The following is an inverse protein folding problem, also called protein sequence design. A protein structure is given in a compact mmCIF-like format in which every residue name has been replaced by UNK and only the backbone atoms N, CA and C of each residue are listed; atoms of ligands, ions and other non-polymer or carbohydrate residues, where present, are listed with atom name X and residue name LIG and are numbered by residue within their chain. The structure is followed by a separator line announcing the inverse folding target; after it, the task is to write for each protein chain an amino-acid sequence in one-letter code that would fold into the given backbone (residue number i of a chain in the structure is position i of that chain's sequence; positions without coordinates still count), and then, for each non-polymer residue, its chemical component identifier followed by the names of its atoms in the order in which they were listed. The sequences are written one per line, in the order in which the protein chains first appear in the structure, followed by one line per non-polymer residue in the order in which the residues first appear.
data_IF_214961182753
#
_entry.id   IF_214961182753
#
_cell.length_a   1.000
_cell.length_b   1.000
_cell.length_c   1.000
_cell.angle_alpha   90.00
_cell.angle_beta   90.00
_cell.angle_gamma   90.00
#
_symmetry.space_group_name_H-M   'P 1'
#
loop_
_entity.id
_entity.type
_entity.pdbx_description
1 polymer ?
#
# COMPACT_ATOMS: atom_id res chain seq x y z
N UNK A 1 27.78 1.94 -16.05
CA UNK A 1 26.35 0.70 -16.10
C UNK A 1 26.22 1.24 -14.45
N UNK A 2 24.76 1.44 -15.25
CA UNK A 2 24.10 1.64 -13.50
C UNK A 2 23.81 0.01 -13.24
N UNK A 3 23.67 -0.18 -11.41
CA UNK A 3 23.71 -1.31 -11.17
C UNK A 3 22.35 -2.05 -11.40
N UNK A 4 22.08 -3.20 -11.35
CA UNK A 4 20.36 -3.62 -11.55
C UNK A 4 19.94 -3.82 -10.53
N UNK A 5 19.14 -4.09 -10.60
CA UNK A 5 17.99 -4.33 -8.94
C UNK A 5 18.60 -5.53 -7.70
N UNK A 6 18.88 -6.32 -8.44
CA UNK A 6 19.29 -7.56 -7.66
C UNK A 6 21.49 -6.82 -7.03
N UNK A 7 21.67 -6.09 -7.43
CA UNK A 7 23.11 -5.78 -7.17
C UNK A 7 23.01 -4.33 -6.10
N UNK A 8 21.54 -3.74 -6.26
CA UNK A 8 21.37 -2.65 -5.33
C UNK A 8 20.96 -2.85 -4.28
N UNK A 9 20.01 -4.30 -4.41
CA UNK A 9 19.36 -5.11 -2.77
C UNK A 9 20.50 -5.37 -2.18
N UNK A 10 21.53 -5.94 -3.03
CA UNK A 10 22.86 -7.00 -1.94
C UNK A 10 23.98 -5.68 -1.22
N UNK A 11 23.60 -4.54 -1.63
CA UNK A 11 24.13 -3.17 -0.66
C UNK A 11 23.26 -2.83 0.14
N UNK A 12 22.03 -3.71 0.94
CA UNK A 12 21.35 -3.21 1.66
C UNK A 12 21.77 -3.91 3.13
N UNK A 13 21.94 -3.16 4.21
CA UNK A 13 22.86 -3.21 5.43
C UNK A 13 21.32 -4.20 6.34
N UNK A 14 21.08 -5.59 6.00
CA UNK A 14 20.33 -6.26 6.38
C UNK A 14 19.97 -6.86 8.04
N UNK A 15 20.21 -5.75 8.45
CA UNK A 15 20.72 -5.87 9.89
C UNK A 15 18.81 -5.99 10.86
N UNK A 16 17.60 -5.89 9.69
CA UNK A 16 16.39 -6.06 10.12
C UNK A 16 15.69 -6.70 9.72
N UNK A 17 15.76 -8.30 9.45
CA UNK A 17 15.78 -9.27 7.93
C UNK A 17 13.81 -9.02 8.36
N UNK A 18 12.92 -8.65 7.20
CA UNK A 18 11.89 -8.68 7.08
C UNK A 18 11.21 -9.16 5.89
N UNK A 19 10.58 -11.08 6.46
CA UNK A 19 10.14 -11.68 5.53
C UNK A 19 9.00 -11.13 4.32
N UNK A 20 8.46 -10.21 4.97
CA UNK A 20 7.28 -9.45 4.43
C UNK A 20 6.22 -8.70 5.03
N UNK A 21 5.23 -8.15 3.99
CA UNK A 21 4.10 -7.49 4.90
C UNK A 21 3.05 -8.58 5.50
N UNK A 22 2.91 -8.28 6.89
CA UNK A 22 2.25 -9.18 7.58
C UNK A 22 0.74 -9.03 7.07
N UNK A 23 0.14 -7.38 7.78
CA UNK A 23 -0.91 -6.67 7.40
C UNK A 23 -1.16 -5.55 7.23
N UNK A 24 -1.60 -5.09 6.76
CA UNK A 24 -2.22 -3.30 6.29
C UNK A 24 -3.68 -2.94 7.64
N UNK A 25 -3.31 -1.98 8.90
CA UNK A 25 -4.54 -1.75 9.13
C UNK A 25 -4.81 -0.60 8.85
N UNK A 26 -6.25 -0.51 8.78
CA UNK A 26 -7.11 1.03 8.60
C UNK A 26 -7.41 1.29 9.90
N UNK A 27 -7.70 2.33 10.53
CA UNK A 27 -8.57 3.08 11.15
C UNK A 27 -9.44 3.85 10.41
N UNK A 28 -10.70 3.31 10.30
CA UNK A 28 -11.86 3.78 9.59
C UNK A 28 -12.99 4.00 10.53
N UNK A 29 -14.19 4.91 10.13
CA UNK A 29 -15.03 5.36 10.92
C UNK A 29 -16.24 4.64 11.19
N UNK A 30 -16.13 3.68 10.37
CA UNK A 30 -17.27 2.49 10.55
C UNK A 30 -16.81 1.17 9.80
N UNK A 31 -15.86 -0.03 10.66
CA UNK A 31 -15.34 -0.95 10.08
C UNK A 31 -16.02 -1.84 9.50
N UNK A 32 -17.52 -2.15 10.03
CA UNK A 32 -18.32 -2.78 9.88
C UNK A 32 -18.53 -2.62 8.05
N UNK A 33 -18.87 -1.71 8.28
CA UNK A 33 -19.37 -1.34 6.63
C UNK A 33 -18.13 -1.48 5.86
N UNK A 34 -17.48 -0.57 5.94
CA UNK A 34 -15.69 -0.98 5.60
C UNK A 34 -15.57 -2.13 5.37
N UNK A 35 -15.46 -3.70 5.67
CA UNK A 35 -15.51 -4.74 5.69
C UNK A 35 -16.47 -5.19 5.07
N UNK A 36 -17.56 -5.04 4.64
CA UNK A 36 -18.71 -5.24 3.72
C UNK A 36 -18.04 -5.06 2.35
N UNK A 37 -17.84 -3.23 2.12
CA UNK A 37 -17.16 -2.92 1.00
C UNK A 37 -16.10 -3.74 0.35
N UNK A 38 -15.06 -4.33 1.24
CA UNK A 38 -13.66 -4.97 1.09
C UNK A 38 -13.81 -6.50 0.42
N UNK A 39 -15.13 -7.28 1.38
CA UNK A 39 -15.59 -8.39 0.73
C UNK A 39 -16.15 -8.30 -0.32
N UNK A 40 -17.10 -7.81 -0.86
CA UNK A 40 -17.85 -7.63 -1.73
C UNK A 40 -17.29 -7.04 -3.00
N UNK A 41 -16.59 -5.56 -2.62
CA UNK A 41 -15.80 -5.13 -4.02
C UNK A 41 -14.42 -6.24 -4.30
N UNK A 42 -13.59 -6.38 -3.71
CA UNK A 42 -12.42 -7.18 -3.74
C UNK A 42 -12.37 -8.32 -3.30
N UNK A 43 -13.17 -9.00 -3.10
CA UNK A 43 -13.37 -10.58 -2.76
C UNK A 43 -12.64 -11.27 -1.33
N UNK A 44 -12.08 -10.06 -0.54
CA UNK A 44 -11.56 -10.76 0.98
C UNK A 44 -12.76 -11.57 1.67
N UNK A 45 -12.22 -12.58 2.37
CA UNK A 45 -12.82 -13.11 3.12
C UNK A 45 -12.56 -13.02 4.34
N UNK A 46 -13.91 -13.18 5.34
CA UNK A 46 -14.07 -12.92 6.88
C UNK A 46 -12.61 -14.04 7.32
N UNK A 47 -11.79 -13.43 8.16
CA UNK A 47 -10.67 -14.14 9.23
C UNK A 47 -11.25 -14.61 10.33
N UNK A 48 -10.86 -13.09 10.74
CA UNK A 48 -11.15 -12.96 12.24
C UNK A 48 -11.71 -10.93 13.32
N UNK A 49 -12.31 -11.19 13.80
CA UNK A 49 -12.92 -9.98 14.48
C UNK A 49 -12.42 -10.05 16.35
N UNK A 50 -12.11 -8.66 16.40
CA UNK A 50 -11.92 -8.69 18.01
C UNK A 50 -12.90 -7.15 18.01
N UNK A 51 -13.73 -7.20 19.17
CA UNK A 51 -15.13 -6.11 19.13
C UNK A 51 -16.05 -6.51 21.09
N UNK A 52 -16.77 -5.41 21.17
CA UNK A 52 -17.40 -6.09 22.03
C UNK A 52 -17.44 -7.19 22.36
N UNK A 53 -18.13 -8.36 21.70
CA UNK A 53 -18.28 -9.89 21.80
C UNK A 53 -16.74 -10.79 22.27
N UNK A 54 -15.81 -10.24 22.05
CA UNK A 54 -14.80 -10.80 22.32
C UNK A 54 -14.05 -10.21 23.33
N UNK A 55 -14.76 -9.36 24.01
CA UNK A 55 -14.04 -8.47 25.51
C UNK A 55 -13.78 -6.87 25.40
N UNK A 56 -13.46 -6.78 24.08
CA UNK A 56 -12.60 -5.16 23.66
C UNK A 56 -13.72 -4.48 24.08
N UNK A 57 -14.21 -3.52 24.51
CA UNK A 57 -15.08 -2.26 24.65
C UNK A 57 -14.99 -0.90 24.18
N UNK A 58 -13.79 -0.77 23.73
CA UNK A 58 -13.23 0.55 23.22
C UNK A 58 -13.78 1.13 21.53
N UNK A 59 -13.30 -0.55 20.85
CA UNK A 59 -12.64 -0.55 19.54
C UNK A 59 -13.21 -2.18 19.12
N UNK A 60 -14.00 -1.97 17.53
CA UNK A 60 -13.62 -3.02 16.75
C UNK A 60 -12.72 -3.17 15.56
N UNK A 61 -12.33 -4.18 15.56
CA UNK A 61 -11.25 -4.72 14.56
C UNK A 61 -12.04 -6.19 13.95
N UNK A 62 -11.89 -5.89 12.44
CA UNK A 62 -12.56 -7.00 11.39
C UNK A 62 -11.32 -6.93 10.28
N UNK A 63 -10.60 -8.05 10.74
CA UNK A 63 -9.61 -9.07 9.73
C UNK A 63 -10.15 -9.95 8.72
N UNK A 64 -9.89 -9.47 7.53
CA UNK A 64 -9.62 -9.69 5.99
C UNK A 64 -9.02 -10.80 5.36
N UNK A 65 -8.89 -11.78 4.47
CA UNK A 65 -7.92 -12.19 4.23
C UNK A 65 -8.35 -12.31 2.66
N UNK A 66 -7.46 -12.23 1.73
CA UNK A 66 -7.26 -12.92 0.12
C UNK A 66 -5.58 -13.20 0.38
N UNK A 67 -5.78 -14.76 -0.31
CA UNK A 67 -4.70 -15.80 -0.29
C UNK A 67 -3.23 -15.11 1.05
N UNK A 68 -2.29 -14.06 0.65
CA UNK A 68 -1.57 -13.68 1.21
C UNK A 68 -1.58 -12.69 1.81
N UNK A 69 -2.87 -11.94 1.79
CA UNK A 69 -3.02 -10.19 2.00
C UNK A 69 -3.81 -10.36 3.12
N UNK A 70 -3.82 -9.48 3.87
CA UNK A 70 -4.34 -9.18 5.17
C UNK A 70 -4.65 -7.97 4.91
N UNK A 71 -6.02 -7.45 5.26
CA UNK A 71 -6.24 -6.23 6.22
C UNK A 71 -7.13 -6.27 6.95
N UNK A 72 -6.79 -5.43 8.00
CA UNK A 72 -7.50 -4.80 9.57
C UNK A 72 -7.97 -3.59 9.15
N UNK A 73 -9.71 -3.84 9.69
CA UNK A 73 -10.54 -2.21 9.29
C UNK A 73 -10.84 -2.63 11.06
N UNK A 74 -10.46 -1.04 11.44
CA UNK A 74 -10.48 -0.83 13.14
C UNK A 74 -11.65 0.54 13.24
N UNK A 75 -12.22 0.61 14.19
CA UNK A 75 -12.66 1.48 14.22
C UNK A 75 -12.89 2.07 15.94
N UNK A 76 -13.32 3.11 15.75
CA UNK A 76 -13.39 3.64 17.62
C UNK A 76 -14.98 3.36 17.96
N UNK A 77 -14.80 2.76 19.72
CA UNK A 77 -16.41 2.39 19.86
C UNK A 77 -16.69 4.01 20.76
N UNK A 78 -16.24 4.46 21.02
CA UNK A 78 -15.86 5.86 21.95
C UNK A 78 -15.50 6.73 20.89
N UNK A 79 -16.13 8.06 21.36
CA UNK A 79 -15.61 9.31 20.74
C UNK A 79 -14.34 10.07 21.21
N UNK A 80 -13.99 9.88 21.89
CA UNK A 80 -12.61 9.90 23.04
C UNK A 80 -11.63 9.18 22.72
N UNK A 81 -11.69 8.14 22.25
CA UNK A 81 -10.65 7.32 21.64
C UNK A 81 -9.81 7.78 20.93
N UNK A 82 -8.31 7.44 20.80
CA UNK A 82 -7.35 8.00 19.84
C UNK A 82 -7.67 7.63 18.25
N UNK A 83 -8.42 6.47 18.02
CA UNK A 83 -8.72 6.37 16.65
C UNK A 83 -9.42 7.08 16.02
N UNK A 84 -10.63 7.71 16.80
CA UNK A 84 -11.57 8.42 16.51
C UNK A 84 -11.24 9.95 16.24
N UNK A 85 -10.40 10.32 16.89
CA UNK A 85 -9.30 11.82 16.62
C UNK A 85 -8.61 11.44 15.36
N UNK A 86 -7.46 10.04 15.04
CA UNK A 86 -7.64 9.84 14.20
C UNK A 86 -8.02 9.94 12.85
N UNK A 87 -9.00 9.09 12.72
CA UNK A 87 -10.10 9.50 11.71
C UNK A 87 -10.97 10.76 11.61
N UNK A 88 -11.07 11.42 12.36
CA UNK A 88 -11.72 13.06 12.51
C UNK A 88 -10.81 13.66 11.97
N UNK A 89 -9.51 13.57 12.03
CA UNK A 89 -8.11 14.30 11.44
C UNK A 89 -8.24 14.35 9.71
N UNK A 90 -7.97 12.68 9.37
CA UNK A 90 -7.16 12.13 8.27
C UNK A 90 -8.20 11.44 7.46
N UNK A 91 -9.38 11.31 8.32
CA UNK A 91 -10.66 10.60 7.19
C UNK A 91 -10.13 8.96 7.52
N UNK A 92 -10.70 8.13 6.68
CA UNK A 92 -10.78 6.81 7.01
C UNK A 92 -8.63 6.61 5.73
N UNK A 93 -8.33 5.69 6.48
CA UNK A 93 -6.80 5.67 5.70
C UNK A 93 -5.52 4.18 6.51
N UNK A 94 -5.18 4.65 6.33
CA UNK A 94 -4.31 3.49 6.45
C UNK A 94 -3.14 3.99 7.50
N UNK A 95 -3.27 3.21 8.58
CA UNK A 95 -2.16 3.76 9.88
C UNK A 95 -1.50 2.45 10.02
N UNK A 96 -1.23 1.13 10.12
CA UNK A 96 -0.50 0.60 10.52
C UNK A 96 0.31 -0.20 9.31
N UNK A 97 1.30 -0.17 8.55
CA UNK A 97 1.98 -1.02 7.97
C UNK A 97 2.61 -1.95 8.60
N UNK A 98 2.33 -3.35 8.75
CA UNK A 98 2.47 -4.50 9.64
C UNK A 98 3.59 -4.82 9.00
N UNK A 99 4.97 -5.59 9.37
CA UNK A 99 6.18 -6.12 8.93
C UNK A 99 6.17 -7.41 9.87
N UNK A 100 5.79 -8.57 8.81
CA UNK A 100 6.88 -10.15 9.40
C UNK A 100 8.34 -9.85 9.73
N UNK A 101 8.56 -10.18 11.22
CA UNK A 101 9.81 -10.51 11.38
C UNK A 101 10.34 -11.64 12.23
N UNK A 102 11.33 -12.23 12.20
CA UNK A 102 11.52 -13.41 12.90
C UNK A 102 11.73 -12.73 14.65
N UNK A 103 11.79 -11.77 15.27
CA UNK A 103 12.21 -11.46 16.18
C UNK A 103 11.94 -9.79 16.87
N UNK A 104 10.31 -9.75 17.03
CA UNK A 104 9.56 -8.75 17.25
C UNK A 104 10.87 -7.44 17.92
N UNK A 105 11.43 -7.91 18.98
CA UNK A 105 12.00 -6.96 20.31
C UNK A 105 13.09 -6.69 19.75
N UNK A 106 14.31 -7.53 19.07
CA UNK A 106 15.46 -7.28 18.45
C UNK A 106 15.23 -5.96 17.00
N UNK A 107 13.73 -6.43 15.99
CA UNK A 107 13.62 -5.58 15.36
C UNK A 107 13.81 -3.74 15.76
N UNK A 108 12.64 -3.95 17.11
CA UNK A 108 12.11 -2.31 17.64
C UNK A 108 13.52 -1.69 18.09
N UNK A 109 14.79 -2.51 19.01
CA UNK A 109 15.70 -2.63 19.99
C UNK A 109 16.82 -1.78 18.84
N UNK A 110 16.75 -2.67 17.37
CA UNK A 110 17.55 -2.03 16.79
C UNK A 110 16.95 -0.64 16.02
N UNK A 111 16.06 -0.44 15.30
CA UNK A 111 15.36 0.25 15.10
C UNK A 111 15.10 1.80 16.12
N UNK A 112 14.92 1.75 17.27
CA UNK A 112 15.03 3.08 18.37
C UNK A 112 16.30 3.33 18.88
N UNK A 113 17.20 2.03 18.90
CA UNK A 113 18.83 2.36 18.96
C UNK A 113 19.06 3.38 17.57
N UNK A 114 18.83 3.42 16.48
CA UNK A 114 19.33 4.29 15.41
C UNK A 114 18.25 5.50 15.35
N UNK A 115 17.52 5.75 16.19
CA UNK A 115 16.88 7.13 16.54
C UNK A 115 15.17 6.48 15.84
N UNK A 116 14.65 5.87 15.72
CA UNK A 116 13.22 5.49 15.54
C UNK A 116 12.00 5.89 16.63
N UNK A 117 11.28 6.65 16.35
CA UNK A 117 10.38 6.95 17.67
C UNK A 117 9.62 5.95 18.20
N UNK A 118 9.59 5.67 18.86
CA UNK A 118 8.60 4.62 19.83
C UNK A 118 6.98 4.91 19.33
N UNK A 119 6.00 4.09 19.08
CA UNK A 119 5.14 3.63 18.73
C UNK A 119 4.24 2.57 19.77
N UNK A 120 4.79 1.77 20.13
CA UNK A 120 4.02 0.45 20.76
C UNK A 120 5.85 -0.56 21.29
N UNK A 121 6.01 -0.23 22.82
CA UNK A 121 7.20 -1.00 22.98
C UNK A 121 6.81 -2.55 23.07
N UNK A 122 7.88 -3.39 22.74
CA UNK A 122 7.16 -4.86 22.70
C UNK A 122 6.30 -5.02 23.45
N UNK A 123 5.53 -6.04 22.94
CA UNK A 123 4.40 -6.73 23.95
C UNK A 123 4.34 -7.85 23.37
N UNK A 124 4.28 -9.24 24.43
CA UNK A 124 3.75 -10.55 24.33
C UNK A 124 1.98 -10.79 24.23
N UNK A 125 1.27 -11.01 23.05
CA UNK A 125 -0.07 -11.41 23.28
C UNK A 125 0.03 -13.11 23.20
N UNK A 126 -1.00 -13.67 23.89
CA UNK A 126 -0.77 -14.80 24.58
C UNK A 126 -2.38 -15.25 24.55
N UNK A 127 -2.05 -16.76 23.98
CA UNK A 127 -3.68 -17.57 24.27
C UNK A 127 -3.49 -18.89 23.88
N UNK A 128 -4.25 -19.85 24.14
CA UNK A 128 -4.29 -21.30 23.83
C UNK A 128 -3.06 -22.20 22.30
N UNK A 129 -3.49 -20.96 21.41
CA UNK A 129 -2.73 -21.20 20.16
C UNK A 129 -1.35 -21.03 20.11
N UNK A 130 -0.78 -19.87 21.22
CA UNK A 130 0.38 -19.86 21.41
C UNK A 130 0.74 -18.10 21.59
N UNK A 131 1.94 -17.95 20.90
CA UNK A 131 2.48 -16.40 21.31
C UNK A 131 2.63 -15.37 20.02
N UNK A 132 2.16 -14.20 20.19
CA UNK A 132 3.08 -13.41 19.12
C UNK A 132 3.33 -12.06 20.10
N UNK A 133 4.66 -11.89 19.47
CA UNK A 133 5.43 -10.72 19.80
C UNK A 133 5.14 -9.27 19.06
N UNK A 134 4.53 -8.02 19.54
CA UNK A 134 4.58 -6.87 18.52
C UNK A 134 5.38 -6.17 18.82
N UNK A 135 6.01 -5.06 18.28
CA UNK A 135 6.60 -3.51 18.87
C UNK A 135 6.33 -2.59 17.21
N UNK A 136 6.37 -1.49 17.54
CA UNK A 136 6.11 -0.44 16.91
C UNK A 136 6.69 0.71 16.78
N UNK A 137 7.01 1.10 15.81
CA UNK A 137 7.97 2.78 15.80
C UNK A 137 6.95 3.42 14.51
N UNK A 138 6.68 5.10 14.71
CA UNK A 138 6.31 5.72 13.37
C UNK A 138 7.64 5.60 12.69
N UNK A 139 7.12 5.97 11.65
CA UNK A 139 7.78 6.23 10.36
C UNK A 139 7.14 7.74 9.30
N UNK A 140 6.61 7.92 8.17
CA UNK A 140 6.39 9.41 8.14
C UNK A 140 5.14 9.49 8.60
N UNK A 141 4.60 10.87 9.13
CA UNK A 141 3.71 11.30 9.92
C UNK A 141 3.33 10.80 10.94
N UNK A 142 1.80 10.32 10.92
CA UNK A 142 1.09 9.24 11.76
C UNK A 142 1.20 8.28 11.44
N UNK A 143 2.15 7.36 10.19
CA UNK A 143 1.77 6.11 9.94
C UNK A 143 3.04 5.19 10.46
N UNK A 144 2.28 4.24 11.11
CA UNK A 144 3.44 3.23 11.94
C UNK A 144 3.71 2.18 11.15
N UNK A 145 5.16 1.64 11.02
CA UNK A 145 5.79 -0.15 11.04
C UNK A 145 5.48 -0.61 12.34
N UNK A 146 4.59 -1.64 12.49
CA UNK A 146 4.54 -2.62 13.39
C UNK A 146 5.14 -3.92 13.01
N UNK A 147 6.40 -4.30 14.00
CA UNK A 147 7.10 -5.64 13.79
C UNK A 147 5.91 -6.45 14.43
N UNK A 148 5.90 -7.91 13.43
CA UNK A 148 4.88 -9.00 14.24
C UNK A 148 5.80 -10.16 14.04
N UNK A 149 6.35 -10.73 15.05
CA UNK A 149 7.07 -11.91 15.51
C UNK A 149 5.62 -13.00 15.71
N UNK A 150 5.08 -14.18 14.80
CA UNK A 150 4.05 -14.97 15.07
C UNK A 150 4.39 -16.64 14.67
N UNK A 151 5.86 -17.01 15.22
CA UNK A 151 6.55 -18.16 14.71
C UNK A 151 6.01 -19.32 15.35
N UNK A 152 5.63 -19.01 16.80
CA UNK A 152 4.91 -19.80 17.77
C UNK A 152 3.51 -19.24 18.24
N UNK A 153 2.61 -19.01 16.96
CA UNK A 153 1.72 -18.40 16.67
C UNK A 153 0.65 -19.30 15.88
N UNK A 154 0.06 -20.63 16.47
CA UNK A 154 -1.04 -21.65 15.20
C UNK A 154 -2.43 -20.43 15.10
N UNK A 155 -2.84 -19.51 15.48
CA UNK A 155 -3.94 -19.55 15.66
C UNK A 155 -4.59 -18.52 14.32
N UNK A 156 -5.75 -18.02 13.88
CA UNK A 156 -5.78 -17.42 13.04
C UNK A 156 -5.41 -16.25 12.68
N UNK A 157 -5.32 -15.24 13.31
CA UNK A 157 -4.82 -13.39 13.59
C UNK A 157 -4.02 -13.69 14.55
N UNK A 158 -4.21 -13.24 15.63
CA UNK A 158 -3.45 -13.01 17.04
C UNK A 158 -4.25 -13.28 17.92
N UNK A 159 -3.45 -13.28 18.66
CA UNK A 159 -4.43 -13.69 20.78
C UNK A 159 -5.39 -12.54 21.04
N UNK A 160 -6.21 -12.63 21.05
CA UNK A 160 -7.49 -11.81 21.24
C UNK A 160 -8.47 -11.40 20.39
N UNK A 161 -8.08 -12.33 18.90
CA UNK A 161 -9.14 -12.17 18.24
C UNK A 161 -10.13 -13.75 17.77
N UNK A 162 -11.13 -13.72 17.57
CA UNK A 162 -11.64 -15.04 17.31
C UNK A 162 -12.19 -14.87 16.13
N UNK A 163 -12.62 -16.23 15.27
CA UNK A 163 -13.03 -16.83 14.44
C UNK A 163 -13.91 -16.01 14.03
N UNK A 164 -14.48 -14.99 12.80
CA UNK A 164 -15.41 -14.10 11.88
C UNK A 164 -16.30 -15.10 11.20
N UNK A 165 -17.24 -15.60 12.11
CA UNK A 165 -18.44 -16.74 11.33
C UNK A 165 -18.92 -15.26 10.19
N UNK A 166 -19.19 -16.14 9.13
CA UNK A 166 -20.15 -14.94 8.00
C UNK A 166 -20.55 -15.72 7.19
N UNK A 167 -21.94 -15.86 6.85
CA UNK A 167 -22.89 -16.32 5.72
C UNK A 167 -22.58 -15.96 4.29
N UNK A 168 -22.01 -14.49 4.95
CA UNK A 168 -21.89 -13.89 3.22
C UNK A 168 -19.75 -13.56 3.34
N UNK A 169 -19.43 -14.58 2.18
CA UNK A 169 -18.38 -14.53 1.55
C UNK A 169 -18.00 -15.01 0.55
N UNK A 170 -17.82 -13.76 -0.68
CA UNK A 170 -17.63 -13.95 -2.17
C UNK A 170 -16.67 -14.70 -2.84
N UNK A 171 -16.57 -14.63 -3.81
CA UNK A 171 -15.67 -16.03 -4.64
C UNK A 171 -14.13 -14.91 -4.55
N UNK A 172 -13.12 -15.12 -4.38
CA UNK A 172 -11.91 -14.58 -4.29
C UNK A 172 -11.57 -13.81 -5.25
N UNK A 173 -11.31 -12.58 -6.24
CA UNK A 173 -10.87 -11.65 -7.31
C UNK A 173 -9.70 -11.84 -7.58
N UNK A 174 -8.23 -12.94 -7.37
CA UNK A 174 -7.52 -13.54 -7.36
C UNK A 174 -6.21 -12.88 -7.03
N UNK A 175 -6.60 -11.81 -6.15
CA UNK A 175 -5.41 -10.54 -5.29
C UNK A 175 -4.29 -11.66 -4.14
N UNK A 176 -3.16 -12.11 -4.98
CA UNK A 176 -2.12 -12.46 -4.16
C UNK A 176 -1.61 -11.89 -3.06
N UNK A 177 -0.91 -11.10 -3.01
CA UNK A 177 0.18 -10.28 -2.22
C UNK A 177 0.18 -8.60 -2.20
N UNK A 178 0.69 -7.67 -0.76
CA UNK A 178 0.44 -6.46 -1.23
C UNK A 178 2.25 -6.45 -2.02
N UNK A 179 2.25 -5.89 -2.85
CA UNK A 179 3.41 -5.77 -3.35
C UNK A 179 4.54 -4.58 -3.40
N UNK A 180 3.76 -3.37 -2.84
CA UNK A 180 3.93 -2.17 -2.54
C UNK A 180 3.60 -1.19 -1.73
N UNK A 181 4.15 -1.09 -1.07
CA UNK A 181 3.15 0.26 -0.32
C UNK A 181 3.55 1.87 -0.33
N UNK A 182 3.26 3.10 -1.05
CA UNK A 182 3.37 3.98 -1.72
C UNK A 182 3.20 5.06 0.08
N UNK A 183 3.85 5.82 0.60
CA UNK A 183 3.77 6.93 1.23
C UNK A 183 4.00 8.56 0.42
N UNK A 184 3.24 9.59 0.84
CA UNK A 184 3.09 10.83 0.47
C UNK A 184 3.74 11.23 1.52
N UNK A 185 4.73 12.24 1.42
CA UNK A 185 5.28 13.32 2.62
C UNK A 185 5.31 14.54 1.69
N UNK A 186 5.38 15.73 3.04
CA UNK A 186 5.32 16.99 2.49
C UNK A 186 7.14 17.25 1.59
N UNK A 187 6.96 18.58 1.47
CA UNK A 187 7.79 19.50 0.78
C UNK A 187 8.87 19.16 1.34
N UNK A 188 10.25 18.68 0.74
CA UNK A 188 11.67 19.00 1.26
C UNK A 188 11.51 17.52 2.10
N UNK A 189 10.83 16.60 1.98
CA UNK A 189 10.83 15.30 3.12
C UNK A 189 10.91 13.87 2.61
N UNK A 190 10.75 13.50 1.22
CA UNK A 190 11.52 12.35 0.50
C UNK A 190 12.99 12.19 0.92
N UNK A 191 13.96 12.72 0.47
CA UNK A 191 15.28 12.80 0.95
C UNK A 191 15.50 12.56 2.81
N UNK A 192 14.74 13.29 3.40
CA UNK A 192 14.81 13.03 5.36
C UNK A 192 14.00 11.71 5.20
N UNK A 193 13.22 11.20 4.64
CA UNK A 193 12.41 10.01 4.95
C UNK A 193 13.28 8.90 4.38
N UNK A 194 13.53 9.14 3.15
CA UNK A 194 14.73 8.18 2.44
C UNK A 194 15.77 7.82 3.25
N UNK A 195 16.65 8.86 3.97
CA UNK A 195 17.69 8.51 4.87
C UNK A 195 17.32 7.71 6.28
N UNK A 196 16.11 7.84 6.69
CA UNK A 196 15.61 7.25 7.55
C UNK A 196 15.42 6.00 7.53
N UNK A 197 14.77 5.06 6.49
CA UNK A 197 14.85 3.99 6.21
C UNK A 197 16.11 3.43 5.78
N UNK A 198 17.12 4.28 5.31
CA UNK A 198 18.67 3.59 4.99
C UNK A 198 19.04 3.74 6.57
N UNK A 199 18.90 4.61 7.44
CA UNK A 199 19.91 4.55 8.99
C UNK A 199 19.00 3.68 9.59
N UNK A 200 17.56 3.76 9.80
CA UNK A 200 16.59 3.01 10.84
C UNK A 200 16.40 1.89 10.22
N UNK A 201 15.65 1.43 9.25
CA UNK A 201 15.71 0.26 8.74
C UNK A 201 16.26 -0.62 7.90
N UNK A 202 17.31 -0.13 7.45
CA UNK A 202 18.37 -1.10 7.00
C UNK A 202 18.10 -0.83 5.17
N UNK A 203 17.41 -0.23 4.85
CA UNK A 203 16.55 -0.22 3.60
C UNK A 203 17.33 0.19 2.82
N UNK A 204 17.56 -0.21 1.10
CA UNK A 204 18.18 0.43 -0.20
C UNK A 204 17.34 1.24 -0.83
N UNK A 205 17.99 2.37 -1.53
CA UNK A 205 17.31 3.31 -2.78
C UNK A 205 17.92 2.39 -3.61
N UNK A 206 16.58 1.54 -4.53
CA UNK A 206 16.76 1.06 -5.66
C UNK A 206 16.08 1.84 -7.06
N UNK A 207 15.29 2.80 -6.58
CA UNK A 207 14.70 3.49 -7.65
C UNK A 207 15.15 4.76 -7.33
N UNK A 208 15.41 5.92 -8.25
CA UNK A 208 14.91 7.31 -8.16
C UNK A 208 14.54 7.85 -9.45
N UNK A 209 13.13 8.84 -9.31
CA UNK A 209 12.47 9.37 -10.45
C UNK A 209 12.59 11.38 -10.31
N UNK A 210 13.23 11.73 -10.41
CA UNK A 210 13.23 13.14 -10.87
C UNK A 210 11.74 13.92 -11.28
N UNK A 211 11.82 15.25 -11.69
CA UNK A 211 10.46 15.81 -11.33
C UNK A 211 10.66 15.95 -13.04
N UNK A 212 11.22 15.73 -13.50
CA UNK A 212 11.61 15.99 -15.10
C UNK A 212 10.95 14.62 -16.24
N UNK A 213 11.28 14.18 -14.80
CA UNK A 213 10.78 12.15 -15.37
C UNK A 213 9.45 12.12 -15.66
N UNK A 214 8.84 12.68 -14.10
CA UNK A 214 7.48 11.98 -13.64
C UNK A 214 6.77 14.42 -13.46
N UNK A 215 6.35 14.35 -14.59
CA UNK A 215 5.70 15.81 -14.98
C UNK A 215 4.65 15.77 -16.49
N UNK A 216 3.45 16.18 -15.61
CA UNK A 216 2.20 16.41 -17.43
C UNK A 216 2.79 18.05 -17.66
N UNK A 217 1.62 18.55 -17.97
CA UNK A 217 1.70 19.73 -18.30
C UNK A 217 1.57 20.73 -17.14
N UNK A 218 0.83 19.94 -16.30
CA UNK A 218 0.09 20.94 -15.09
C UNK A 218 1.15 20.83 -13.50
N UNK A 219 1.29 19.32 -13.48
CA UNK A 219 1.80 19.18 -12.38
C UNK A 219 2.82 18.41 -12.46
N UNK A 220 4.27 18.01 -11.25
CA UNK A 220 5.08 17.37 -11.16
C UNK A 220 5.12 16.45 -9.77
N UNK A 221 5.78 15.33 -9.74
CA UNK A 221 6.28 14.73 -8.43
C UNK A 221 7.75 13.94 -8.19
N UNK A 222 8.05 14.12 -7.35
CA UNK A 222 9.84 13.62 -7.11
C UNK A 222 8.93 11.96 -6.52
N UNK A 223 9.96 10.95 -6.37
CA UNK A 223 9.81 9.72 -5.71
C UNK A 223 10.81 8.89 -5.81
N UNK A 224 11.14 8.08 -4.79
CA UNK A 224 12.46 7.17 -4.52
C UNK A 224 11.67 6.11 -3.66
N UNK A 225 11.97 4.75 -4.39
CA UNK A 225 12.05 3.50 -3.64
C UNK A 225 13.07 2.92 -2.82
N UNK A 226 12.25 2.60 -1.97
CA UNK A 226 13.25 1.99 -0.59
C UNK A 226 12.59 0.53 -0.58
N UNK A 227 14.29 -0.40 -0.62
CA UNK A 227 13.34 -2.11 -0.59
C UNK A 227 14.70 -2.51 0.90
N UNK A 228 13.67 -3.24 1.27
CA UNK A 228 14.80 -3.91 2.25
C UNK A 228 15.18 -4.86 1.41
N UNK A 229 16.66 -5.77 2.09
CA UNK A 229 17.56 -6.87 1.84
C UNK A 229 17.24 -8.37 0.77
N UNK A 230 15.75 -8.36 1.05
CA UNK A 230 15.04 -9.90 0.07
C UNK A 230 14.38 -9.27 -0.92
N UNK A 231 14.07 -7.46 -0.80
CA UNK A 231 13.26 -7.15 -2.48
C UNK A 231 11.42 -7.60 -1.65
N UNK A 232 11.44 -8.10 -0.83
CA UNK A 232 9.68 -8.17 -0.64
C UNK A 232 8.97 -7.07 -0.19
N UNK A 233 9.96 -6.34 0.67
CA UNK A 233 8.75 -5.07 0.91
C UNK A 233 9.77 -3.96 -0.04
N UNK A 234 8.63 -3.61 -0.52
CA UNK A 234 8.77 -1.97 -1.14
C UNK A 234 8.48 -0.79 -0.74
N UNK A 235 8.99 0.35 -0.32
CA UNK A 235 7.91 1.39 -0.20
C UNK A 235 8.76 2.73 -0.99
N UNK A 236 7.60 3.02 -2.20
CA UNK A 236 8.01 4.49 -2.95
C UNK A 236 7.78 5.66 -2.18
N UNK A 237 8.77 6.20 -2.08
CA UNK A 237 8.17 7.46 -1.00
C UNK A 237 8.06 9.02 -2.06
N UNK A 238 6.61 9.26 -1.93
CA UNK A 238 6.98 10.72 -2.86
C UNK A 238 6.87 12.25 -1.88
N UNK A 239 7.16 13.16 -2.92
CA UNK A 239 6.86 14.39 -2.27
C UNK A 239 6.61 15.56 -3.73
N UNK A 240 5.59 16.34 -3.37
CA UNK A 240 5.58 17.29 -4.04
C UNK A 240 6.54 17.97 -5.15
N UNK A 241 6.54 18.43 -6.46
CA UNK A 241 7.67 18.99 -7.01
C UNK A 241 6.35 20.49 -7.69
N UNK A 242 7.44 21.09 -7.99
CA UNK A 242 6.93 22.60 -8.45
C UNK A 242 6.47 22.34 -9.86
N UNK A 243 4.90 22.88 -9.71
CA UNK A 243 4.55 22.66 -11.30
C UNK A 243 3.41 24.21 -11.42
N UNK A 244 2.46 23.95 -12.83
CA UNK A 244 2.27 25.50 -13.14
C UNK A 244 0.69 24.98 -11.70
N UNK A 245 0.29 24.02 -11.93
CA UNK A 245 -0.77 23.98 -10.32
C UNK A 245 -0.47 22.75 -9.45
N UNK A 246 -1.60 22.50 -8.54
CA UNK A 246 -1.27 21.51 -7.49
C UNK A 246 -1.44 20.47 -8.03
N UNK A 247 -0.26 19.47 -7.64
CA UNK A 247 -0.05 18.04 -7.60
C UNK A 247 -0.72 17.70 -6.83
N UNK A 248 -1.09 16.42 -7.40
CA UNK A 248 -1.75 15.13 -6.42
C UNK A 248 -1.24 14.69 -5.35
N UNK A 249 0.16 14.91 -5.33
CA UNK A 249 0.55 14.75 -3.92
C UNK A 249 0.18 15.90 -2.76
N UNK A 250 0.18 17.40 -3.16
CA UNK A 250 -0.49 18.41 -2.19
C UNK A 250 -1.90 18.26 -2.13
N UNK A 251 -2.50 17.62 -2.95
CA UNK A 251 -4.20 17.38 -2.69
C UNK A 251 -4.09 16.32 -1.59
N UNK A 252 -3.54 15.39 -1.94
CA UNK A 252 -3.15 14.33 -0.58
C UNK A 252 -3.39 15.01 0.61
N UNK A 253 -2.43 15.93 0.88
CA UNK A 253 -1.74 16.10 2.29
C UNK A 253 -2.39 17.13 2.72
N UNK A 254 -3.24 17.71 1.84
CA UNK A 254 -4.68 18.79 2.37
C UNK A 254 -5.68 18.13 2.57
N UNK A 255 -6.34 17.42 1.94
CA UNK A 255 -7.20 15.97 2.75
C UNK A 255 -7.11 15.25 3.58
N UNK A 256 -5.81 14.20 3.54
CA UNK A 256 -5.24 13.74 4.76
C UNK A 256 -4.60 14.50 5.91
N UNK A 257 -4.53 16.02 5.76
CA UNK A 257 -4.08 16.67 6.62
C UNK A 257 -2.58 16.28 7.75
N UNK A 258 -1.90 15.87 6.51
CA UNK A 258 -0.26 16.01 6.57
C UNK A 258 -0.08 14.33 5.56
N UNK A 259 1.00 13.61 6.47
CA UNK A 259 1.78 12.73 5.61
C UNK A 259 1.28 10.90 5.90
N UNK A 260 1.03 10.33 4.71
CA UNK A 260 0.88 9.34 4.73
C UNK A 260 0.46 8.34 3.81
N UNK A 261 -0.12 6.96 3.99
CA UNK A 261 -0.23 6.07 2.89
C UNK A 261 -1.25 6.54 1.95
N UNK A 262 -0.69 6.90 0.24
CA UNK A 262 -1.21 7.34 -0.85
C UNK A 262 -2.10 5.90 -1.43
N UNK A 263 -1.47 4.99 -1.93
CA UNK A 263 -2.00 3.62 -2.30
C UNK A 263 -1.10 2.31 -2.18
N UNK A 264 -1.80 1.22 -1.74
CA UNK A 264 -1.21 -0.18 -1.73
C UNK A 264 -2.02 -0.88 -3.52
N UNK A 265 -0.66 -1.18 -3.97
CA UNK A 265 -0.26 -2.37 -4.62
C UNK A 265 -0.52 -3.73 -4.20
N UNK A 266 -1.73 -4.34 -5.19
CA UNK A 266 -2.08 -5.67 -4.74
C UNK A 266 -1.64 -6.33 -6.36
N UNK A 267 -0.78 -7.48 -6.19
CA UNK A 267 -0.61 -8.54 -6.79
C UNK A 267 -1.17 -9.68 -7.45
N UNK A 268 -1.05 -9.46 -8.55
CA UNK A 268 -2.17 -10.88 -9.26
C UNK A 268 -1.56 -11.58 -10.38
N UNK A 269 -2.22 -12.91 -10.50
CA UNK A 269 -1.13 -13.75 -11.94
C UNK A 269 -2.02 -13.90 -12.88
N UNK A 270 -3.33 -12.79 -13.14
CA UNK A 270 -4.30 -12.90 -14.16
C UNK A 270 -4.64 -11.46 -13.92
N UNK A 271 -3.89 -10.44 -14.04
CA UNK A 271 -4.74 -8.83 -14.31
C UNK A 271 -5.76 -8.83 -15.06
N UNK A 272 -6.03 -9.39 -16.38
CA UNK A 272 -7.03 -9.31 -16.90
C UNK A 272 -8.52 -9.84 -16.35
N UNK A 273 -8.24 -11.19 -15.85
CA UNK A 273 -9.73 -11.91 -15.03
C UNK A 273 -9.59 -10.81 -13.53
N UNK A 274 -8.87 -10.13 -13.30
CA UNK A 274 -8.96 -9.80 -11.76
C UNK A 274 -9.65 -8.14 -12.07
N UNK A 275 -9.03 -7.57 -13.36
CA UNK A 275 -9.97 -6.58 -13.17
C UNK A 275 -10.94 -6.47 -13.51
N UNK A 276 -11.71 -7.49 -14.38
CA UNK A 276 -13.20 -7.60 -14.95
C UNK A 276 -13.66 -7.96 -13.84
N UNK A 277 -13.60 -8.86 -12.80
CA UNK A 277 -14.10 -9.06 -11.58
C UNK A 277 -14.26 -7.57 -10.79
N UNK A 278 -13.49 -7.36 -10.25
CA UNK A 278 -13.38 -6.31 -9.56
C UNK A 278 -14.28 -4.80 -10.31
N UNK A 279 -14.30 -4.77 -11.55
CA UNK A 279 -14.97 -3.57 -12.56
C UNK A 279 -16.89 -4.29 -12.21
N UNK A 280 -17.24 -5.49 -12.46
CA UNK A 280 -18.46 -6.12 -12.53
C UNK A 280 -18.61 -6.03 -11.26
N UNK A 281 -18.15 -5.87 -9.48
CA UNK A 281 -18.82 -5.97 -8.87
C UNK A 281 -18.46 -3.90 -8.10
N UNK A 282 -18.29 -3.52 -9.14
CA UNK A 282 -18.45 -1.63 -9.06
C UNK A 282 -16.97 -1.22 -8.59
N UNK A 283 -15.90 -1.74 -8.23
CA UNK A 283 -14.51 -1.21 -8.21
C UNK A 283 -14.72 0.14 -9.20
N UNK A 284 -14.48 1.40 -9.01
CA UNK A 284 -14.25 2.05 -9.82
C UNK A 284 -12.70 2.18 -10.53
N UNK A 285 -12.54 2.45 -11.56
CA UNK A 285 -10.88 2.74 -11.85
C UNK A 285 -10.74 4.12 -12.45
N UNK A 286 -9.56 4.23 -12.50
CA UNK A 286 -9.12 5.75 -13.07
C UNK A 286 -9.59 5.28 -14.73
N UNK A 287 -9.27 6.77 -15.69
CA UNK A 287 -10.13 6.62 -16.83
C UNK A 287 -8.68 6.42 -17.37
N UNK A 288 -9.43 5.11 -18.52
CA UNK A 288 -8.58 4.66 -19.38
C UNK A 288 -7.19 6.17 -20.15
N UNK A 289 -6.41 5.52 -20.10
CA UNK A 289 -5.32 6.35 -21.39
C UNK A 289 -6.12 6.38 -22.97
N UNK A 290 -5.45 7.51 -23.59
CA UNK A 290 -6.39 7.86 -25.21
C UNK A 290 -5.55 6.30 -25.73
N UNK A 291 -6.15 6.40 -26.76
CA UNK A 291 -6.34 4.84 -28.01
C UNK A 291 -4.60 5.11 -28.06
N UNK A 292 -4.17 6.45 -29.00
CA UNK A 292 -2.49 6.56 -29.11
C UNK A 292 -1.75 5.75 -28.10
N UNK A 293 -1.90 6.01 -26.70
CA UNK A 293 -1.19 4.65 -25.70
C UNK A 293 -0.97 3.50 -26.30
N UNK A 294 -2.47 3.04 -26.54
CA UNK A 294 -2.30 1.44 -26.97
C UNK A 294 -1.57 1.21 -28.14
N UNK A 295 -1.45 2.45 -29.07
CA UNK A 295 -0.60 1.93 -30.70
C UNK A 295 0.77 1.77 -30.45
N UNK A 296 0.63 3.30 -29.59
CA UNK A 296 2.44 2.72 -29.50
C UNK A 296 3.27 1.60 -28.57
N UNK A 297 1.96 0.87 -27.95
CA UNK A 297 2.91 -0.60 -27.62
C UNK A 297 3.59 -1.24 -27.80
N UNK A 298 3.19 -1.88 -28.87
CA UNK A 298 4.56 -2.61 -29.64
C UNK A 298 6.00 -1.90 -30.03
N UNK A 299 6.24 -0.84 -30.21
CA UNK A 299 7.02 -0.42 -30.27
C UNK A 299 7.90 0.08 -28.74
N UNK A 300 7.76 0.66 -27.96
CA UNK A 300 7.62 0.58 -26.45
C UNK A 300 7.80 -0.59 -25.28
N UNK A 301 6.99 -1.34 -25.92
CA UNK A 301 7.14 -2.77 -25.02
C UNK A 301 7.48 -4.14 -25.39
N UNK A 302 7.19 -4.12 -27.19
CA UNK A 302 7.30 -5.19 -27.38
C UNK A 302 6.22 -6.32 -27.42
N UNK A 303 6.62 -7.24 -27.25
CA UNK A 303 5.50 -8.93 -27.54
C UNK A 303 5.42 -8.49 -25.98
N UNK A 304 3.76 -9.03 -25.87
CA UNK A 304 3.37 -9.45 -24.55
C UNK A 304 2.41 -10.76 -25.00
N UNK A 305 1.83 -10.88 -23.63
CA UNK A 305 1.18 -12.58 -23.78
C UNK A 305 -0.41 -11.80 -24.25
N UNK A 306 -0.54 -10.77 -23.45
CA UNK A 306 -1.81 -10.52 -23.64
C UNK A 306 -2.34 -9.61 -25.14
N UNK A 307 -3.93 -9.50 -24.92
CA UNK A 307 -4.34 -9.03 -25.90
C UNK A 307 -4.29 -7.90 -26.40
N UNK A 308 -3.59 -6.99 -26.67
CA UNK A 308 -3.69 -5.31 -26.51
C UNK A 308 -4.97 -4.69 -26.35
N UNK A 309 -5.94 -5.32 -27.65
CA UNK A 309 -7.48 -4.97 -27.54
C UNK A 309 -8.03 -4.79 -25.93
N UNK A 310 -7.92 -6.12 -25.20
CA UNK A 310 -8.39 -6.61 -24.24
C UNK A 310 -8.04 -5.39 -23.15
N UNK A 311 -6.37 -5.28 -23.37
CA UNK A 311 -5.53 -4.24 -22.22
C UNK A 311 -6.78 -2.85 -22.29
N UNK A 312 -6.47 -2.62 -23.68
CA UNK A 312 -7.15 -0.87 -23.83
C UNK A 312 -9.07 -1.19 -23.31
N UNK A 313 -9.54 -2.44 -23.62
CA UNK A 313 -10.89 -2.12 -23.36
C UNK A 313 -10.81 -1.88 -21.67
N UNK A 314 -10.35 -2.81 -20.92
CA UNK A 314 -9.67 -2.47 -19.39
C UNK A 314 -9.31 -1.54 -19.14
N UNK A 315 -8.67 -0.45 -19.78
CA UNK A 315 -7.67 0.14 -19.32
C UNK A 315 -6.45 0.15 -18.44
N UNK A 316 -5.85 -1.09 -18.97
CA UNK A 316 -4.72 -1.49 -17.94
C UNK A 316 -3.64 -1.04 -18.85
N UNK A 317 -2.77 -0.36 -18.22
CA UNK A 317 -1.45 0.39 -18.57
C UNK A 317 -0.29 -1.23 -18.68
N UNK A 318 0.44 -0.42 -19.56
CA UNK A 318 1.73 -1.40 -19.71
C UNK A 318 3.17 -1.11 -19.60
N UNK A 319 4.38 -1.48 -18.81
CA UNK A 319 5.74 -0.53 -19.25
C UNK A 319 6.64 -2.05 -19.07
N UNK A 320 7.60 -2.17 -19.62
CA UNK A 320 8.85 -3.07 -19.62
C UNK A 320 10.69 -2.64 -18.40
N UNK A 321 11.11 -3.02 -18.34
CA UNK A 321 12.50 -3.25 -17.86
C UNK A 321 13.07 -4.17 -18.91
N UNK A 322 14.46 -4.01 -18.05
CA UNK A 322 15.46 -5.21 -18.62
C UNK A 322 15.05 -6.70 -17.89
N UNK A 323 14.51 -7.04 -17.20
CA UNK A 323 14.09 -8.52 -16.44
C UNK A 323 13.03 -9.05 -17.44
N UNK A 324 11.84 -8.14 -17.84
CA UNK A 324 10.74 -8.35 -18.36
C UNK A 324 9.55 -7.19 -18.28
N UNK A 325 7.91 -7.53 -18.32
CA UNK A 325 7.22 -6.27 -18.44
C UNK A 325 6.30 -6.40 -17.03
N UNK A 326 5.65 -5.40 -16.93
CA UNK A 326 4.41 -5.54 -15.72
C UNK A 326 3.09 -4.78 -16.42
N UNK A 327 2.26 -5.06 -15.80
CA UNK A 327 0.69 -4.33 -16.33
C UNK A 327 0.05 -3.86 -14.80
N UNK A 328 -0.49 -2.62 -14.87
CA UNK A 328 -0.85 -2.24 -13.72
C UNK A 328 -1.91 -1.36 -13.76
N UNK A 329 -2.96 -1.26 -13.00
CA UNK A 329 -4.34 0.10 -12.95
C UNK A 329 -4.20 0.50 -11.60
N UNK A 330 -4.74 1.54 -11.44
CA UNK A 330 -4.85 1.94 -10.51
C UNK A 330 -6.71 2.88 -10.28
N UNK A 331 -6.93 2.06 -8.87
CA UNK A 331 -8.34 2.62 -8.83
C UNK A 331 -8.77 4.23 -8.64
N UNK A 332 -10.17 4.39 -8.55
CA UNK A 332 -10.36 6.04 -8.28
C UNK A 332 -10.09 5.68 -6.61
N UNK A 333 -9.74 7.25 -6.16
CA UNK A 333 -9.79 6.93 -4.61
C UNK A 333 -11.13 5.89 -3.81
N UNK A 334 -10.91 5.06 -2.94
CA UNK A 334 -11.63 4.54 -2.40
C UNK A 334 -13.14 5.03 -0.97
N UNK A 335 -12.26 6.61 -1.25
CA UNK A 335 -13.29 7.09 0.18
C UNK A 335 -13.45 8.79 -0.44
N UNK A 336 -14.41 9.11 0.35
CA UNK A 336 -15.04 11.06 -0.29
C UNK A 336 -14.08 11.56 -0.01
N UNK A 337 -12.46 11.47 0.86
CA UNK A 337 -11.82 12.48 0.96
C UNK A 337 -10.36 11.36 -0.49
N UNK A 338 -9.89 12.27 -1.17
CA UNK A 338 -9.18 11.59 -2.66
C UNK A 338 -7.88 11.24 -1.90
N UNK A 339 -7.79 10.45 -1.03
CA UNK A 339 -6.69 10.19 -0.26
C UNK A 339 -5.92 8.72 -0.56
N UNK A 340 -6.74 7.75 -0.37
CA UNK A 340 -6.21 6.63 -0.17
C UNK A 340 -7.10 5.64 -1.75
N UNK A 341 -6.24 5.12 -2.81
CA UNK A 341 -6.43 4.45 -3.75
C UNK A 341 -5.54 3.20 -3.80
N UNK A 342 -6.32 1.98 -4.69
CA UNK A 342 -5.61 0.73 -5.11
C UNK A 342 -4.79 1.01 -6.50
N UNK A 343 -3.94 -0.28 -6.38
CA UNK A 343 -3.19 -0.36 -7.84
C UNK A 343 -3.29 -1.96 -7.74
N UNK A 344 -3.70 -2.44 -9.10
CA UNK A 344 -3.91 -3.67 -9.53
C UNK A 344 -2.12 -4.34 -10.39
N UNK A 345 -1.45 -5.14 -9.63
CA UNK A 345 -0.15 -5.17 -10.47
C UNK A 345 0.12 -6.77 -11.05
N UNK A 346 0.34 -6.90 -12.18
CA UNK A 346 1.08 -8.25 -12.19
C UNK A 346 1.93 -8.19 -13.18
N UNK A 347 3.14 -8.80 -12.44
CA UNK A 347 4.98 -8.45 -12.87
C UNK A 347 5.07 -10.08 -13.74
N UNK A 348 5.29 -9.73 -15.11
CA UNK A 348 5.92 -10.72 -15.80
C UNK A 348 7.41 -10.53 -15.98
N UNK A 349 8.03 -10.99 -14.91
CA UNK A 349 9.58 -10.50 -14.77
C UNK A 349 10.05 -9.43 -14.32
N UNK A 350 9.68 -7.92 -14.70
CA UNK A 350 9.48 -6.81 -14.43
C UNK A 350 9.87 -6.50 -12.64
N UNK A 351 11.11 -5.56 -12.66
CA UNK A 351 10.98 -5.31 -11.46
C UNK A 351 10.90 -3.72 -10.68
N UNK A 352 10.63 -2.63 -11.91
CA UNK A 352 10.49 -1.68 -12.16
C UNK A 352 8.88 -1.14 -11.71
N UNK A 353 8.86 -0.16 -11.70
CA UNK A 353 7.22 0.52 -11.14
C UNK A 353 6.62 1.42 -12.25
N UNK A 354 6.85 1.28 -13.80
CA UNK A 354 6.12 1.35 -14.58
C UNK A 354 6.13 2.88 -14.72
N UNK A 355 7.59 3.45 -14.75
CA UNK A 355 8.06 4.58 -14.93
C UNK A 355 7.19 5.24 -16.74
N UNK A 356 7.14 4.16 -17.75
CA UNK A 356 6.51 4.58 -18.75
C UNK A 356 5.29 4.83 -18.78
N UNK A 357 4.64 4.53 -17.58
CA UNK A 357 3.03 4.55 -17.31
C UNK A 357 2.63 6.00 -16.47
N UNK A 358 3.84 6.87 -16.01
CA UNK A 358 3.43 7.58 -14.71
C UNK A 358 2.80 8.66 -15.68
N UNK A 359 3.33 9.38 -17.26
CA UNK A 359 2.28 10.41 -17.83
C UNK A 359 0.96 9.79 -17.80
N UNK A 360 0.47 8.73 -18.34
CA UNK A 360 -0.92 8.24 -18.37
C UNK A 360 -1.44 8.22 -17.02
N UNK A 361 -1.25 8.08 -16.26
CA UNK A 361 -1.32 7.84 -14.46
C UNK A 361 -1.65 9.08 -14.39
N UNK A 362 -0.71 9.99 -14.34
CA UNK A 362 -0.82 11.35 -13.83
C UNK A 362 -2.11 12.74 -14.63
N UNK A 363 -1.89 12.27 -15.94
CA UNK A 363 -3.21 12.60 -16.54
C UNK A 363 -4.36 12.12 -16.26
N UNK A 364 -4.62 11.15 -15.79
CA UNK A 364 -5.68 10.51 -15.64
C UNK A 364 -6.23 11.21 -14.34
N UNK A 365 -5.64 11.30 -12.90
CA UNK A 365 -5.32 11.21 -11.60
C UNK A 365 -5.94 12.91 -11.77
N UNK A 366 -4.66 13.72 -12.75
CA UNK A 366 -5.61 15.39 -12.98
C UNK A 366 -6.77 15.50 -13.75
N UNK A 367 -7.49 14.39 -14.35
CA UNK A 367 -8.20 14.59 -15.11
C UNK A 367 -9.67 14.53 -13.65
N UNK A 368 -9.50 13.73 -12.86
CA UNK A 368 -10.64 13.67 -11.75
C UNK A 368 -9.98 15.12 -10.77
N UNK A 369 -8.76 15.25 -10.50
CA UNK A 369 -8.80 16.42 -9.79
C UNK A 369 -9.37 17.82 -10.20
N UNK A 370 -9.43 18.19 -11.42
CA UNK A 370 -10.11 18.87 -12.61
C UNK A 370 -11.74 18.91 -11.79
N UNK A 371 -12.17 17.73 -11.86
CA UNK A 371 -13.67 17.04 -11.41
C UNK A 371 -13.87 17.73 -10.41
N UNK A 372 -12.86 17.36 -9.35
CA UNK A 372 -13.37 18.04 -7.80
C UNK A 372 -13.19 19.57 -7.69
N UNK A 373 -12.44 20.65 -8.99
CA UNK A 373 -12.37 21.56 -9.05
C UNK A 373 -10.91 22.19 -7.92
N UNK A 374 -9.95 21.11 -8.03
CA UNK A 374 -8.69 21.24 -7.30
C UNK A 374 -7.52 20.95 -8.54
N UNK A 375 -7.60 21.26 -9.36
CA UNK A 375 -6.58 21.30 -10.18
C UNK A 375 -6.26 22.67 -10.74
#
# INVERSE_FOLDING_TARGET
MANTFAEKIAQAQDFLPINGTDYIEFYVGNAKQAAHYYKTAFGFQSEAYAGPETGIRDRASYVLKQDKIRLVLTTALKSDHPIAEHVKKHGDGVKILALWVDDARKSFEETTKRGARVYQEPQLLKDEQGEVWTAGIYTYGETVHLFVERKNYNGLFMPGYEKWESDYNPAETGLLYVDHCVGNVGWNKMNETVQWYQDVMGFVNILSFDDKQINTEYSALMSKVMSNGNGYVKFPINEPAEGKKKSQIEEYLEFYEGEGVQHAALATKDIVSTVRELKSRGVEFLGAPPEAYYDMLPERVGAIDEEIRIIQELGILVDRDEEGYLLQIFTKPVEDRPTLFYEIIQRKGAQSFGAGNFKALFEAIEREQERRGNL
#
